data_IF_770526087087
#
_entry.id   IF_770526087087
#
_cell.length_a   1.000
_cell.length_b   1.000
_cell.length_c   1.000
_cell.angle_alpha   90.00
_cell.angle_beta   90.00
_cell.angle_gamma   90.00
#
_symmetry.space_group_name_H-M   'P 1'
#
loop_
_entity.id
_entity.type
_entity.pdbx_description
1 polymer ?
#
# COMPACT_ATOMS: atom_id res chain seq x y z
N UNK A 1 20.92 5.60 -13.12
CA UNK A 1 20.18 6.49 -11.87
C UNK A 1 19.03 7.17 -12.64
N UNK A 2 17.71 7.10 -12.00
CA UNK A 2 16.34 7.88 -12.15
C UNK A 2 16.32 8.83 -11.93
N UNK A 3 16.44 10.00 -12.29
CA UNK A 3 15.84 11.37 -12.25
C UNK A 3 14.87 11.91 -11.42
N UNK A 4 14.74 11.94 -10.11
CA UNK A 4 13.82 12.39 -9.73
C UNK A 4 12.62 13.27 -9.82
N UNK A 5 11.39 13.23 -10.35
CA UNK A 5 10.83 14.45 -10.68
C UNK A 5 10.73 15.32 -9.53
N UNK A 6 10.15 16.33 -9.49
CA UNK A 6 9.96 17.40 -8.56
C UNK A 6 8.23 16.86 -8.31
N UNK A 7 7.75 15.79 -8.67
CA UNK A 7 6.17 15.86 -8.20
C UNK A 7 6.68 14.25 -7.48
N UNK A 8 7.50 13.19 -7.66
CA UNK A 8 7.72 12.36 -7.01
C UNK A 8 8.64 12.85 -5.49
N UNK A 9 9.21 13.78 -5.89
CA UNK A 9 10.05 14.44 -4.24
C UNK A 9 8.87 14.60 -3.27
N UNK A 10 8.00 15.53 -3.98
CA UNK A 10 6.81 16.58 -3.53
C UNK A 10 5.95 15.10 -2.33
N UNK A 11 5.64 14.33 -3.33
CA UNK A 11 4.92 12.54 -2.61
C UNK A 11 5.76 12.46 -1.30
N UNK A 12 6.98 12.10 -1.87
CA UNK A 12 7.76 11.53 -0.59
C UNK A 12 8.23 12.34 0.38
N UNK A 13 8.29 13.36 0.04
CA UNK A 13 8.16 14.27 1.59
C UNK A 13 6.46 14.22 2.18
N UNK A 14 5.93 14.42 1.25
CA UNK A 14 4.58 14.59 1.94
C UNK A 14 4.37 12.95 2.99
N UNK A 15 4.51 11.83 2.36
CA UNK A 15 4.86 10.63 3.20
C UNK A 15 5.53 10.51 4.14
N UNK A 16 6.81 11.25 4.28
CA UNK A 16 7.40 11.54 5.49
C UNK A 16 6.94 11.97 6.49
N UNK A 17 6.37 12.92 6.03
CA UNK A 17 5.52 13.71 7.21
C UNK A 17 4.63 13.31 7.77
N UNK A 18 3.61 12.25 6.91
CA UNK A 18 2.34 11.50 7.27
C UNK A 18 2.92 10.38 8.14
N UNK A 19 3.90 10.08 8.34
CA UNK A 19 4.75 8.66 8.92
C UNK A 19 5.13 9.42 10.35
N UNK A 20 5.71 10.69 10.35
CA UNK A 20 5.71 11.24 11.24
C UNK A 20 4.97 12.07 12.07
N UNK A 21 3.66 11.53 11.64
CA UNK A 21 2.33 11.94 12.35
C UNK A 21 1.64 13.10 11.62
N UNK A 22 2.27 13.63 10.80
CA UNK A 22 1.47 15.06 10.21
C UNK A 22 -0.03 14.63 9.75
N UNK A 23 -0.77 15.30 10.68
CA UNK A 23 -2.41 14.74 10.29
C UNK A 23 -2.60 15.77 8.51
N UNK A 24 -2.38 16.61 8.12
CA UNK A 24 -2.68 17.18 6.96
C UNK A 24 -2.10 15.86 5.82
N UNK A 25 -0.91 16.12 5.95
CA UNK A 25 -0.34 14.91 4.92
C UNK A 25 -0.15 13.73 5.44
N UNK A 26 -0.65 13.15 6.25
CA UNK A 26 -2.25 11.91 5.79
C UNK A 26 -3.11 11.83 5.38
N UNK A 27 -4.02 12.94 5.53
CA UNK A 27 -5.14 13.31 4.80
C UNK A 27 -5.05 13.85 3.61
N UNK A 28 -4.24 14.47 3.12
CA UNK A 28 -3.74 14.14 1.78
C UNK A 28 -3.55 13.42 0.79
N UNK A 29 -2.66 12.03 1.78
CA UNK A 29 -2.38 11.14 0.86
C UNK A 29 -3.17 10.27 0.96
N UNK A 30 -4.46 10.05 1.75
CA UNK A 30 -5.59 9.39 1.84
C UNK A 30 -6.30 9.33 0.76
N UNK A 31 -6.86 11.01 0.55
CA UNK A 31 -7.63 11.74 -0.42
C UNK A 31 -6.98 10.94 -1.34
N UNK A 32 -5.55 11.32 -2.02
CA UNK A 32 -4.74 10.66 -3.24
C UNK A 32 -5.23 9.25 -3.91
N UNK A 33 -5.40 8.54 -2.29
CA UNK A 33 -5.46 7.21 -3.01
C UNK A 33 -6.92 6.98 -3.10
N UNK A 34 -8.21 7.98 -3.10
CA UNK A 34 -9.77 7.92 -2.73
C UNK A 34 -9.90 7.16 -4.59
N UNK A 35 -11.21 7.25 -4.43
CA UNK A 35 -11.72 7.54 -5.37
C UNK A 35 -11.68 8.72 -6.32
N UNK A 36 -12.11 8.74 -7.47
CA UNK A 36 -11.55 9.70 -8.39
C UNK A 36 -10.07 10.02 -9.07
N UNK A 37 -9.21 9.62 -8.22
CA UNK A 37 -7.97 9.23 -8.56
C UNK A 37 -7.38 8.58 -9.46
N UNK A 38 -6.55 8.15 -10.24
CA UNK A 38 -6.08 7.09 -11.48
C UNK A 38 -5.13 6.19 -10.77
N UNK A 39 -5.48 4.82 -11.34
CA UNK A 39 -4.90 3.77 -10.70
C UNK A 39 -3.04 4.31 -10.32
N UNK A 40 -2.56 4.21 -11.54
CA UNK A 40 -1.35 4.62 -11.20
C UNK A 40 -0.76 5.91 -10.16
N UNK A 41 -1.59 6.89 -10.28
CA UNK A 41 -1.02 7.88 -8.86
C UNK A 41 -1.76 6.90 -7.51
N UNK A 42 -2.61 5.88 -7.20
CA UNK A 42 -3.28 5.95 -6.00
C UNK A 42 -1.60 4.62 -5.93
N UNK A 43 -1.78 3.62 -6.87
CA UNK A 43 0.03 2.86 -6.75
C UNK A 43 1.07 3.70 -6.27
N UNK A 44 1.21 4.53 -6.99
CA UNK A 44 2.53 5.74 -6.48
C UNK A 44 2.36 6.03 -5.10
N UNK A 45 1.36 7.06 -4.79
CA UNK A 45 1.18 7.48 -3.25
C UNK A 45 1.34 6.46 -2.35
N UNK A 46 0.40 4.97 -2.94
CA UNK A 46 0.71 3.82 -1.88
C UNK A 46 2.16 3.62 -1.64
N UNK A 47 2.98 3.40 -2.17
CA UNK A 47 4.20 3.23 -2.62
C UNK A 47 5.10 4.01 -1.51
N UNK A 48 5.12 5.43 -2.26
CA UNK A 48 5.26 6.20 -1.06
C UNK A 48 5.70 5.82 0.09
N UNK A 49 4.40 5.52 0.69
CA UNK A 49 3.85 5.17 2.16
C UNK A 49 4.84 3.82 2.50
N UNK A 50 4.28 2.79 1.75
CA UNK A 50 5.42 1.64 1.88
C UNK A 50 6.59 1.51 2.05
N UNK A 51 7.57 2.28 1.76
CA UNK A 51 9.08 2.61 1.48
C UNK A 51 9.18 2.73 3.01
N UNK A 52 8.08 2.92 4.27
CA UNK A 52 8.84 3.41 5.25
C UNK A 52 8.33 2.29 6.04
N UNK A 53 7.49 1.17 5.40
CA UNK A 53 7.32 -0.05 6.10
C UNK A 53 8.47 -0.92 6.91
N UNK A 54 8.67 -1.33 8.09
CA UNK A 54 10.07 -1.68 8.63
C UNK A 54 10.19 -3.17 8.47
N UNK A 55 8.79 -3.90 7.94
CA UNK A 55 9.27 -5.11 7.65
C UNK A 55 9.27 -5.49 6.04
N UNK A 56 10.61 -6.06 5.52
CA UNK A 56 10.49 -6.54 4.51
C UNK A 56 9.09 -7.20 3.52
N UNK A 57 8.32 -8.32 4.51
CA UNK A 57 7.18 -9.28 3.96
C UNK A 57 6.31 -7.93 3.87
N UNK A 58 6.14 -6.47 4.33
CA UNK A 58 4.92 -5.93 3.93
C UNK A 58 5.00 -4.90 3.53
N UNK A 59 6.20 -5.35 2.57
CA UNK A 59 6.85 -4.07 1.50
C UNK A 59 6.53 -5.25 0.58
N UNK A 60 6.61 -6.10 0.45
CA UNK A 60 6.41 -7.64 -0.52
C UNK A 60 4.78 -8.08 -1.21
N UNK A 61 4.36 -7.88 -0.08
CA UNK A 61 2.40 -7.61 0.15
C UNK A 61 2.34 -6.37 -0.70
N UNK A 62 2.27 -5.61 -0.24
CA UNK A 62 2.41 -4.46 -0.88
C UNK A 62 2.74 -3.53 -2.07
N UNK A 63 3.67 -4.40 -2.84
CA UNK A 63 4.25 -4.56 -4.12
C UNK A 63 3.33 -5.03 -5.20
N UNK A 64 2.86 -4.47 -6.41
CA UNK A 64 2.39 -5.00 -6.91
C UNK A 64 2.86 -6.05 -7.86
N UNK A 65 4.44 -6.00 -7.92
CA UNK A 65 4.83 -7.53 -9.02
C UNK A 65 5.38 -8.62 -7.76
N UNK A 66 4.89 -8.33 -6.16
CA UNK A 66 5.65 -8.99 -5.13
C UNK A 66 6.92 -9.42 -5.29
N UNK A 67 7.35 -7.94 -5.87
CA UNK A 67 8.88 -8.27 -5.16
C UNK A 67 9.36 -7.23 -4.66
N UNK A 68 8.98 -6.74 -3.74
CA UNK A 68 9.05 -5.64 -2.50
C UNK A 68 9.93 -4.50 -2.99
N UNK A 69 9.75 -4.22 -4.58
CA UNK A 69 9.49 -2.77 -5.24
C UNK A 69 8.36 -2.09 -5.69
N UNK A 70 8.68 -0.75 -6.44
CA UNK A 70 7.63 0.01 -7.13
C UNK A 70 7.65 -1.25 -8.40
N UNK A 71 6.06 -0.51 -8.46
CA UNK A 71 4.86 0.32 -8.25
C UNK A 71 4.23 -0.64 -7.05
N UNK A 72 3.58 0.22 -6.06
CA UNK A 72 2.71 -0.39 -5.38
C UNK A 72 1.39 -1.25 -5.89
N UNK A 73 0.69 -1.89 -4.99
CA UNK A 73 -0.57 -2.66 -5.14
C UNK A 73 -1.65 -1.23 -5.18
N UNK A 74 -3.04 -1.57 -6.35
CA UNK A 74 -3.91 -0.56 -6.52
C UNK A 74 -4.72 -0.10 -4.92
N UNK A 75 -4.88 0.36 -4.01
CA UNK A 75 -5.61 0.58 -2.75
C UNK A 75 -7.21 0.58 -3.20
N UNK A 76 -7.42 1.37 -4.36
CA UNK A 76 -8.71 0.99 -4.73
C UNK A 76 -9.32 -0.20 -5.59
N UNK A 77 -8.54 -1.46 -5.46
CA UNK A 77 -8.80 -2.59 -6.19
C UNK A 77 -9.04 -3.33 -4.97
N UNK A 78 -9.75 -4.26 -5.00
CA UNK A 78 -10.36 -5.79 -3.94
C UNK A 78 -9.17 -6.51 -4.22
N UNK A 79 -8.40 -6.72 -2.50
CA UNK A 79 -7.94 -7.62 -2.90
C UNK A 79 -8.62 -9.09 -2.44
N UNK A 80 -8.63 -10.47 -3.45
CA UNK A 80 -9.14 -11.14 -2.92
C UNK A 80 -8.64 -12.24 -2.26
N UNK A 81 -9.38 -13.39 -2.26
CA UNK A 81 -8.40 -14.61 -1.51
C UNK A 81 -7.78 -15.05 -2.53
N UNK A 82 -7.67 -15.08 -4.22
CA UNK A 82 -6.60 -15.30 -5.08
C UNK A 82 -5.17 -14.64 -5.09
N UNK A 83 -5.37 -13.77 -4.30
CA UNK A 83 -4.28 -12.63 -4.21
C UNK A 83 -3.38 -13.39 -3.09
N UNK A 84 -4.15 -13.25 -1.92
CA UNK A 84 -3.78 -13.96 -0.72
C UNK A 84 -3.01 -15.03 -1.16
N UNK A 85 -3.79 -16.00 -2.01
CA UNK A 85 -1.96 -17.57 -2.39
C UNK A 85 -1.22 -16.94 -3.02
N UNK A 86 -1.31 -16.07 -4.25
CA UNK A 86 0.04 -15.35 -4.72
C UNK A 86 0.92 -14.96 -4.08
N UNK A 87 0.07 -13.90 -3.15
CA UNK A 87 1.42 -13.38 -2.02
C UNK A 87 1.76 -14.28 -1.09
N UNK A 88 1.24 -15.22 -0.66
CA UNK A 88 1.66 -16.52 0.11
C UNK A 88 2.79 -16.96 -0.52
N UNK A 89 2.81 -17.08 -1.84
CA UNK A 89 3.85 -18.07 -2.32
C UNK A 89 5.32 -16.81 -2.53
N UNK A 90 4.99 -15.97 -2.95
CA UNK A 90 6.32 -14.48 -3.09
C UNK A 90 6.73 -14.70 -1.55
N UNK A 91 6.15 -13.75 -0.88
CA UNK A 91 6.57 -13.79 0.75
C UNK A 91 6.89 -14.84 1.51
N UNK A 92 6.63 -16.71 1.17
CA UNK A 92 6.70 -17.88 2.01
C UNK A 92 6.29 -17.82 2.89
N UNK A 93 4.99 -17.50 3.47
CA UNK A 93 3.79 -17.71 4.43
C UNK A 93 2.69 -18.45 4.05
N UNK A 94 2.31 -18.63 4.71
CA UNK A 94 1.29 -19.36 4.96
C UNK A 94 -0.08 -18.46 4.97
N UNK A 95 -1.05 -18.28 3.97
CA UNK A 95 -2.38 -18.01 3.78
C UNK A 95 -2.79 -16.73 5.03
N UNK A 96 -2.96 -18.09 6.12
CA UNK A 96 -3.59 -17.48 7.72
C UNK A 96 -2.58 -16.26 7.88
N UNK A 97 -1.21 -16.03 7.58
CA UNK A 97 -0.37 -14.88 8.23
C UNK A 97 -0.58 -13.93 7.15
N UNK A 98 -0.40 -14.04 5.89
CA UNK A 98 -0.52 -13.04 5.13
C UNK A 98 -1.86 -12.73 4.89
N UNK A 99 -2.88 -12.95 5.62
CA UNK A 99 -4.24 -12.50 5.67
C UNK A 99 -4.26 -11.54 6.85
N UNK A 100 -3.95 -12.10 8.13
CA UNK A 100 -3.13 -11.20 9.16
C UNK A 100 -2.66 -9.63 8.48
N UNK A 101 -1.56 -10.05 8.05
CA UNK A 101 -0.67 -8.79 7.64
C UNK A 101 -1.38 -8.29 6.60
N UNK A 102 -2.08 -8.38 5.51
CA UNK A 102 -3.09 -7.60 4.97
C UNK A 102 -4.12 -7.29 5.72
N UNK A 103 -4.72 -7.43 7.40
CA UNK A 103 -5.54 -6.89 8.02
C UNK A 103 -5.00 -5.53 8.70
N UNK A 104 -3.36 -5.93 9.15
CA UNK A 104 -2.92 -4.63 10.33
C UNK A 104 -2.67 -4.00 8.95
N UNK A 105 -2.21 -3.78 7.62
CA UNK A 105 -1.99 -3.27 7.04
C UNK A 105 -3.15 -2.01 6.60
N UNK A 106 -4.31 -3.04 6.11
CA UNK A 106 -5.58 -2.11 6.12
C UNK A 106 -5.77 -0.86 7.13
N UNK A 107 -5.39 -1.40 8.93
CA UNK A 107 -5.87 -0.49 9.53
C UNK A 107 -4.60 1.25 9.32
N UNK A 108 -4.00 1.02 8.35
CA UNK A 108 -2.70 2.43 7.81
C UNK A 108 -3.09 2.82 6.30
N UNK A 109 -3.21 2.03 5.42
CA UNK A 109 -4.00 2.13 4.34
C UNK A 109 -5.18 1.96 3.95
N UNK A 110 -5.66 2.61 2.95
CA UNK A 110 -7.42 2.52 2.40
C UNK A 110 -7.18 1.20 2.11
N UNK A 111 -6.95 -0.11 1.85
CA UNK A 111 -6.82 -1.42 1.39
C UNK A 111 -8.71 -2.07 1.62
N UNK A 112 -8.95 -2.71 0.21
CA UNK A 112 -10.30 -3.39 0.38
C UNK A 112 -9.70 -5.08 0.44
N UNK A 113 -10.15 -5.41 1.48
CA UNK A 113 -10.08 -6.81 1.64
C UNK A 113 -11.28 -8.09 1.52
N UNK A 114 -11.70 -8.46 0.22
CA UNK A 114 -13.25 -9.36 0.20
C UNK A 114 -13.66 -9.94 1.60
N UNK A 115 -12.54 -10.50 2.22
CA UNK A 115 -13.02 -11.39 3.28
C UNK A 115 -13.23 -10.41 4.53
N UNK A 116 -13.16 -9.45 4.57
CA UNK A 116 -13.21 -8.46 5.82
C UNK A 116 -14.52 -8.01 5.40
N UNK A 117 -15.61 -8.24 5.68
CA UNK A 117 -16.99 -8.22 5.32
C UNK A 117 -17.08 -6.94 6.25
N UNK A 118 -17.42 -5.21 5.55
CA UNK A 118 -17.77 -4.17 5.85
C UNK A 118 -18.78 -4.25 7.27
N UNK A 119 -18.56 -4.35 8.27
CA UNK A 119 -19.78 -4.39 9.20
C UNK A 119 -20.48 -3.51 9.11
N UNK A 120 -21.87 -3.88 8.89
CA UNK A 120 -23.05 -2.78 9.30
C UNK A 120 -22.63 -1.61 9.62
#
# INVERSE_FOLDING_TARGET
MRSVTSGELATSLTAALAVLGDAPAREALLEAMGEGTSSSTRRAVLWSLADFEKQAIDRILLSRDQDGLAPGIDPGEELTERDVWAYARAARLPTHEVRARYEALAERYPLKLSWRTRGT
#
